data_IF_082873689706
#
_entry.id   IF_082873689706
#
_cell.length_a   1.000
_cell.length_b   1.000
_cell.length_c   1.000
_cell.angle_alpha   90.00
_cell.angle_beta   90.00
_cell.angle_gamma   90.00
#
_symmetry.space_group_name_H-M   'P 1'
#
loop_
_entity.id
_entity.type
_entity.pdbx_description
1 polymer ?
#
# COMPACT_ATOMS: atom_id res chain seq x y z
N UNK A 1 -51.00 -36.54 -22.81
CA UNK A 1 -49.53 -37.04 -23.01
C UNK A 1 -48.96 -35.97 -22.52
N UNK A 2 -48.85 -36.08 -21.43
CA UNK A 2 -47.82 -35.60 -20.26
C UNK A 2 -46.89 -34.23 -20.85
N UNK A 3 -46.73 -33.77 -20.47
CA UNK A 3 -45.46 -32.98 -19.34
C UNK A 3 -45.76 -31.34 -18.98
N UNK A 4 -45.43 -31.40 -17.84
CA UNK A 4 -45.27 -30.57 -16.52
C UNK A 4 -44.12 -30.09 -17.28
N UNK A 5 -44.27 -28.59 -17.18
CA UNK A 5 -43.30 -27.54 -17.00
C UNK A 5 -43.00 -27.32 -15.37
N UNK A 6 -42.41 -28.51 -14.85
CA UNK A 6 -41.65 -28.09 -13.28
C UNK A 6 -40.58 -27.14 -13.31
N UNK A 7 -41.80 -25.73 -12.72
CA UNK A 7 -40.74 -25.22 -11.63
C UNK A 7 -39.68 -25.05 -11.09
N UNK A 8 -38.50 -24.32 -11.12
CA UNK A 8 -37.60 -23.49 -9.95
C UNK A 8 -37.26 -24.27 -8.94
N UNK A 9 -35.98 -24.73 -9.39
CA UNK A 9 -34.76 -25.31 -8.33
C UNK A 9 -34.33 -24.07 -8.69
N UNK A 10 -34.72 -23.25 -7.33
CA UNK A 10 -34.10 -22.10 -6.55
C UNK A 10 -33.45 -22.91 -5.83
N UNK A 11 -31.91 -23.19 -6.02
CA UNK A 11 -30.75 -23.90 -5.17
C UNK A 11 -30.65 -22.92 -3.90
N UNK A 12 -31.81 -23.61 -2.85
CA UNK A 12 -30.89 -22.32 -1.84
C UNK A 12 -29.81 -23.23 -0.92
N UNK A 13 -28.90 -22.39 -1.33
CA UNK A 13 -27.57 -22.56 -1.07
C UNK A 13 -27.19 -22.16 -0.20
N UNK A 14 -26.63 -22.46 1.20
CA UNK A 14 -26.17 -21.60 2.35
C UNK A 14 -24.80 -21.88 2.94
N UNK A 15 -24.08 -21.02 3.32
CA UNK A 15 -22.56 -20.63 3.50
C UNK A 15 -22.67 -21.25 5.18
N UNK A 16 -21.67 -22.30 5.18
CA UNK A 16 -21.48 -22.96 6.71
C UNK A 16 -20.11 -23.02 6.94
N UNK A 17 -19.62 -22.32 7.83
CA UNK A 17 -18.16 -22.49 8.10
C UNK A 17 -17.04 -22.86 6.79
N UNK A 18 -17.08 -21.53 5.66
CA UNK A 18 -16.41 -21.51 4.98
C UNK A 18 -16.62 -22.09 3.26
N UNK A 19 -17.85 -22.76 3.61
CA UNK A 19 -18.26 -24.32 2.39
C UNK A 19 -19.62 -23.94 1.72
N UNK A 20 -19.85 -23.44 0.66
CA UNK A 20 -20.94 -23.48 -0.13
C UNK A 20 -21.67 -24.63 0.39
N UNK A 21 -23.00 -25.22 1.32
CA UNK A 21 -23.48 -26.42 0.67
C UNK A 21 -24.77 -25.99 0.10
N UNK A 22 -25.65 -26.83 -0.57
CA UNK A 22 -27.02 -27.15 -1.10
C UNK A 22 -27.90 -27.49 0.61
N UNK A 23 -28.79 -27.04 0.89
CA UNK A 23 -29.62 -27.20 2.18
C UNK A 23 -30.50 -28.67 1.40
N UNK A 24 -31.21 -29.02 0.32
CA UNK A 24 -31.93 -29.90 0.02
C UNK A 24 -30.79 -31.40 -0.36
N UNK A 25 -29.91 -31.24 -0.81
CA UNK A 25 -28.93 -32.22 -1.06
C UNK A 25 -27.49 -32.84 0.03
N UNK A 26 -27.41 -31.48 0.64
CA UNK A 26 -26.53 -31.60 1.75
C UNK A 26 -24.46 -31.76 0.90
N UNK A 27 -25.18 -31.59 -0.41
CA UNK A 27 -23.46 -31.19 -0.94
C UNK A 27 -22.87 -30.32 -1.07
N UNK A 28 -21.57 -30.76 -0.51
CA UNK A 28 -20.72 -29.41 -0.97
C UNK A 28 -19.89 -29.19 -2.08
N UNK A 29 -20.20 -28.19 -2.35
CA UNK A 29 -19.98 -27.32 -3.69
C UNK A 29 -18.63 -26.97 -4.05
N UNK A 30 -17.39 -26.78 -2.82
CA UNK A 30 -16.37 -26.43 -2.73
C UNK A 30 -16.16 -25.71 -1.60
N UNK A 31 -14.67 -25.46 -1.52
CA UNK A 31 -14.24 -24.33 -0.08
C UNK A 31 -14.58 -22.96 -0.77
N UNK A 32 -15.95 -22.39 -0.45
CA UNK A 32 -15.72 -21.21 -0.27
C UNK A 32 -14.29 -20.01 -0.05
N UNK A 33 -13.94 -19.94 -0.57
CA UNK A 33 -12.67 -18.80 -0.54
C UNK A 33 -13.23 -17.70 -0.39
N UNK A 34 -14.05 -17.81 0.80
CA UNK A 34 -14.49 -15.94 1.21
C UNK A 34 -13.17 -15.05 0.90
N UNK A 35 -13.14 -14.39 -0.24
CA UNK A 35 -12.76 -13.59 -0.38
C UNK A 35 -12.88 -12.65 0.83
N UNK A 36 -12.33 -12.03 1.64
CA UNK A 36 -12.11 -11.58 2.80
C UNK A 36 -12.08 -10.01 2.46
N UNK A 37 -11.98 -9.79 1.00
CA UNK A 37 -12.19 -8.27 0.62
C UNK A 37 -13.29 -7.81 -0.10
N UNK A 38 -14.78 -8.40 -0.43
CA UNK A 38 -15.54 -7.88 -0.51
C UNK A 38 -16.49 -7.92 0.58
N UNK A 39 -16.14 -7.40 1.77
CA UNK A 39 -17.25 -6.82 2.75
C UNK A 39 -17.73 -6.12 2.06
N UNK A 40 -19.52 -5.79 1.58
CA UNK A 40 -19.76 -4.53 1.51
C UNK A 40 -19.13 -3.27 2.03
N UNK A 41 -18.62 -1.74 1.13
CA UNK A 41 -17.76 -0.95 1.74
C UNK A 41 -18.57 -0.63 3.04
N UNK A 42 -18.05 -0.73 4.48
CA UNK A 42 -18.23 -0.58 5.68
C UNK A 42 -18.38 0.54 5.45
N UNK A 43 -19.48 1.74 5.22
CA UNK A 43 -18.95 3.15 5.38
C UNK A 43 -18.55 3.97 5.96
N UNK A 44 -18.20 2.81 7.34
CA UNK A 44 -17.72 3.39 8.42
C UNK A 44 -16.13 2.85 8.39
N UNK A 45 -15.88 2.21 7.77
CA UNK A 45 -14.14 1.92 7.57
C UNK A 45 -12.93 3.13 6.90
N UNK A 46 -12.20 3.71 7.78
CA UNK A 46 -11.70 5.02 6.98
C UNK A 46 -11.32 3.80 6.09
N UNK A 47 -10.68 4.78 4.90
CA UNK A 47 -10.10 4.06 4.14
C UNK A 47 -8.22 4.89 4.68
N UNK A 48 -7.28 3.88 4.22
CA UNK A 48 -5.64 4.04 4.89
C UNK A 48 -5.61 5.23 3.86
N UNK A 49 -6.12 5.24 2.77
CA UNK A 49 -5.46 6.32 1.44
C UNK A 49 -5.84 7.74 1.77
N UNK A 50 -7.02 8.01 2.16
CA UNK A 50 -7.77 8.99 3.04
C UNK A 50 -7.06 9.66 3.92
N UNK A 51 -6.42 9.03 4.89
CA UNK A 51 -5.75 9.78 5.86
C UNK A 51 -4.72 10.89 5.42
N UNK A 52 -5.17 12.01 6.26
CA UNK A 52 -4.33 13.90 5.82
C UNK A 52 -4.15 14.08 6.93
N UNK A 53 -4.04 13.74 7.97
CA UNK A 53 -3.74 13.68 9.38
C UNK A 53 -3.14 12.88 10.72
N UNK A 54 -2.44 12.83 11.20
CA UNK A 54 -2.05 12.06 12.13
C UNK A 54 -2.96 11.63 13.08
N UNK A 55 -3.98 12.35 13.24
CA UNK A 55 -5.77 12.09 14.02
C UNK A 55 -6.17 11.38 12.97
N UNK A 56 -6.11 11.47 12.15
CA UNK A 56 -6.77 10.59 11.31
C UNK A 56 -6.21 8.84 11.17
N UNK A 57 -5.12 8.76 11.12
CA UNK A 57 -4.19 7.65 11.28
C UNK A 57 -4.36 7.58 12.52
N UNK A 58 -4.51 7.84 13.58
CA UNK A 58 -4.62 7.04 15.08
C UNK A 58 -6.00 6.69 15.16
N UNK A 59 -6.96 7.31 14.23
CA UNK A 59 -8.41 7.07 14.64
C UNK A 59 -8.55 5.70 13.65
N UNK A 60 -7.81 5.80 12.52
CA UNK A 60 -7.54 3.99 11.59
C UNK A 60 -6.92 3.19 12.13
N UNK A 61 -6.25 3.00 12.92
CA UNK A 61 -5.21 2.32 14.06
C UNK A 61 -5.58 2.19 14.81
N UNK A 62 -7.14 2.65 15.83
CA UNK A 62 -7.90 1.80 16.60
C UNK A 62 -8.69 0.52 16.29
N UNK A 63 -9.03 0.38 15.04
CA UNK A 63 -9.71 -0.75 14.69
C UNK A 63 -8.87 -1.92 13.82
N UNK A 64 -7.38 -1.14 14.15
CA UNK A 64 -6.42 -2.51 13.69
C UNK A 64 -5.76 -3.24 14.67
N UNK A 65 -6.19 -4.68 14.93
CA UNK A 65 -4.98 -5.17 15.78
C UNK A 65 -3.56 -4.90 15.71
N UNK A 66 -2.89 -4.32 16.05
CA UNK A 66 -1.76 -4.09 15.87
C UNK A 66 -0.44 -5.59 16.13
N UNK A 67 -1.15 -6.37 17.14
CA UNK A 67 -1.03 -7.27 17.64
C UNK A 67 -0.76 -8.67 17.42
N UNK A 68 -1.56 -8.57 16.26
CA UNK A 68 -1.53 -10.05 15.07
C UNK A 68 -1.01 -9.80 14.09
N UNK A 69 -0.30 -8.19 14.00
CA UNK A 69 0.60 -8.41 12.80
C UNK A 69 1.71 -9.38 13.24
N UNK A 70 2.19 -9.90 11.77
CA UNK A 70 3.50 -10.21 11.87
C UNK A 70 4.54 -9.54 12.20
N UNK A 71 5.87 -10.27 12.46
CA UNK A 71 7.14 -9.51 13.21
C UNK A 71 7.92 -8.09 11.81
N UNK A 72 7.87 -7.23 12.31
CA UNK A 72 8.17 -6.54 11.52
C UNK A 72 10.15 -6.75 11.17
N UNK A 73 9.97 -7.45 9.66
CA UNK A 73 11.62 -8.06 9.49
C UNK A 73 12.08 -7.07 8.47
N UNK A 74 13.32 -6.29 8.74
CA UNK A 74 14.11 -5.75 7.71
C UNK A 74 14.97 -6.40 6.82
N UNK A 75 14.19 -7.57 6.37
CA UNK A 75 15.19 -8.51 5.48
C UNK A 75 14.55 -8.47 4.13
N UNK A 76 13.51 -7.76 3.84
CA UNK A 76 13.09 -7.46 2.58
C UNK A 76 14.17 -5.67 2.22
N UNK A 77 14.28 -4.61 3.41
CA UNK A 77 15.21 -3.81 2.57
C UNK A 77 16.68 -4.45 2.56
N UNK A 78 17.19 -5.49 3.08
CA UNK A 78 18.32 -6.14 2.84
C UNK A 78 18.40 -6.89 1.10
N UNK A 79 17.77 -7.79 1.32
CA UNK A 79 17.22 -8.29 0.49
C UNK A 79 17.03 -7.17 -0.97
N UNK A 80 16.14 -6.32 -1.11
CA UNK A 80 16.31 -5.48 -2.10
C UNK A 80 17.60 -4.75 -2.16
N UNK A 81 18.28 -4.64 -1.62
CA UNK A 81 20.16 -3.52 -2.10
C UNK A 81 21.00 -4.92 -2.58
N UNK A 82 20.81 -6.02 -2.24
CA UNK A 82 21.79 -7.24 -2.82
C UNK A 82 21.12 -7.44 -4.22
N UNK A 83 19.69 -7.45 -3.85
CA UNK A 83 19.01 -7.23 -5.39
C UNK A 83 19.57 -6.35 -6.24
N UNK A 84 19.59 -5.08 -5.88
CA UNK A 84 19.54 -3.66 -6.37
C UNK A 84 21.41 -4.16 -7.25
N UNK A 85 22.48 -4.42 -6.26
CA UNK A 85 23.28 -4.74 -6.36
C UNK A 85 23.80 -5.53 -7.64
N UNK A 86 23.20 -6.74 -7.48
CA UNK A 86 23.29 -7.52 -8.09
C UNK A 86 23.04 -7.03 -9.76
N UNK A 87 21.65 -6.45 -9.83
CA UNK A 87 20.99 -5.97 -11.26
C UNK A 87 22.36 -5.01 -12.14
N UNK A 88 22.52 -4.51 -11.06
CA UNK A 88 24.01 -2.91 -11.22
C UNK A 88 24.85 -3.87 -12.30
N UNK A 89 25.99 -5.10 -11.61
CA UNK A 89 26.69 -5.60 -12.02
C UNK A 89 25.85 -6.68 -13.37
N UNK A 90 25.08 -6.87 -13.47
CA UNK A 90 24.41 -7.38 -14.53
C UNK A 90 24.32 -6.51 -15.90
N UNK A 91 23.48 -5.73 -15.48
CA UNK A 91 22.93 -4.47 -16.77
C UNK A 91 23.79 -3.82 -16.97
N UNK A 92 24.58 -3.54 -16.00
CA UNK A 92 25.34 -1.95 -16.06
C UNK A 92 24.65 -0.43 -16.02
N UNK A 93 23.20 -0.49 -15.66
CA UNK A 93 22.75 0.71 -15.01
C UNK A 93 22.07 0.65 -13.96
N UNK A 94 22.80 1.94 -12.98
CA UNK A 94 22.81 2.56 -11.52
C UNK A 94 21.59 2.41 -11.06
N UNK A 95 21.08 0.75 -10.54
CA UNK A 95 19.98 1.28 -9.85
C UNK A 95 20.13 1.00 -8.14
N UNK A 96 21.52 1.11 -7.86
CA UNK A 96 22.09 1.31 -6.40
C UNK A 96 21.55 1.49 -5.46
N UNK A 97 21.39 0.61 -4.48
CA UNK A 97 20.34 1.75 -3.22
C UNK A 97 21.85 2.03 -2.43
N UNK A 98 21.84 3.62 -2.70
CA UNK A 98 23.75 3.92 -1.53
C UNK A 98 23.09 3.65 0.13
N UNK A 99 24.26 3.57 0.45
CA UNK A 99 24.51 3.43 1.81
C UNK A 99 23.70 4.93 3.27
N UNK A 100 23.66 5.98 2.61
CA UNK A 100 22.98 7.54 2.98
C UNK A 100 21.39 6.69 2.82
N UNK A 101 20.71 6.28 1.42
CA UNK A 101 19.40 6.29 1.12
C UNK A 101 19.18 4.97 1.93
N UNK A 102 19.85 3.60 2.54
CA UNK A 102 19.44 2.72 3.19
C UNK A 102 19.51 3.13 4.43
N UNK A 103 19.97 3.81 5.00
CA UNK A 103 20.34 4.50 6.68
C UNK A 103 19.14 5.27 6.80
N UNK A 104 18.25 6.07 6.13
CA UNK A 104 17.11 6.96 5.30
C UNK A 104 15.80 5.81 6.08
N UNK A 105 16.11 4.41 4.98
CA UNK A 105 15.33 3.80 4.57
C UNK A 105 14.97 2.89 6.47
N UNK A 106 16.41 2.51 6.66
CA UNK A 106 16.08 2.35 8.31
C UNK A 106 15.54 2.50 9.33
N UNK A 107 15.55 4.28 9.02
CA UNK A 107 14.94 4.93 10.06
C UNK A 107 13.24 4.67 9.76
N UNK A 108 13.27 5.07 8.17
CA UNK A 108 11.34 5.06 8.44
C UNK A 108 11.20 3.70 8.39
N UNK A 109 11.82 2.93 8.16
CA UNK A 109 11.54 1.67 9.00
C UNK A 109 10.73 1.22 10.28
N UNK A 110 11.46 2.13 11.38
CA UNK A 110 11.78 2.13 12.62
C UNK A 110 10.37 2.64 12.62
N UNK A 111 10.16 4.02 11.89
CA UNK A 111 8.64 4.75 12.08
C UNK A 111 7.65 4.25 11.52
N UNK A 112 6.84 2.80 10.84
CA UNK A 112 5.90 2.23 9.66
C UNK A 112 5.62 1.53 11.27
N UNK A 113 3.88 2.30 11.21
CA UNK A 113 2.68 1.51 12.26
C UNK A 113 2.13 0.30 11.45
N UNK A 114 1.66 0.38 10.71
CA UNK A 114 0.80 0.07 9.54
C UNK A 114 0.88 -0.13 7.86
N UNK A 115 0.84 -0.72 7.05
CA UNK A 115 1.26 -1.03 5.78
C UNK A 115 2.45 -0.36 5.20
N UNK A 116 2.57 0.71 4.24
CA UNK A 116 3.24 1.38 4.07
C UNK A 116 3.38 2.73 4.04
N UNK A 117 2.47 3.43 5.18
CA UNK A 117 2.28 4.81 5.02
C UNK A 117 3.01 5.34 6.96
N UNK A 118 3.38 6.44 6.33
CA UNK A 118 3.85 7.16 7.62
C UNK A 118 3.13 8.57 7.76
N UNK A 119 2.21 8.81 8.88
CA UNK A 119 2.08 10.61 8.87
C UNK A 119 2.68 10.96 10.34
N UNK A 120 2.88 11.91 10.14
CA UNK A 120 3.56 12.31 11.32
C UNK A 120 3.80 14.11 11.20
N UNK A 121 4.04 14.99 11.98
CA UNK A 121 4.50 16.50 12.19
C UNK A 121 5.81 16.15 11.28
N UNK A 122 6.20 17.31 10.63
CA UNK A 122 7.65 17.21 9.62
C UNK A 122 8.92 17.59 10.92
N UNK A 123 8.21 18.00 12.05
CA UNK A 123 9.30 18.41 13.47
C UNK A 123 10.10 16.65 13.79
N UNK A 124 9.09 16.18 13.73
CA UNK A 124 9.22 14.48 14.80
C UNK A 124 9.82 13.76 13.30
N UNK A 125 9.47 14.07 12.27
CA UNK A 125 9.92 13.56 11.35
C UNK A 125 11.66 14.27 10.86
N UNK A 126 12.06 15.19 11.07
CA UNK A 126 12.71 15.79 10.76
C UNK A 126 14.32 15.11 12.20
N UNK A 127 13.56 15.50 13.30
CA UNK A 127 14.15 14.63 14.67
C UNK A 127 14.67 13.10 14.64
N UNK A 128 13.43 12.38 13.76
CA UNK A 128 13.99 10.74 13.77
C UNK A 128 15.38 10.60 12.83
N UNK A 129 15.15 11.77 11.73
CA UNK A 129 16.22 11.85 10.63
C UNK A 129 17.50 12.34 10.78
N UNK A 130 17.54 13.01 11.63
CA UNK A 130 18.90 13.77 12.00
C UNK A 130 18.68 14.86 11.56
N UNK A 131 17.78 15.66 11.01
CA UNK A 131 18.34 16.81 9.96
C UNK A 131 16.85 17.68 10.34
N UNK A 132 17.99 19.19 9.88
CA UNK A 132 17.18 20.18 10.28
C UNK A 132 15.85 20.27 9.13
N UNK A 133 14.09 20.80 9.83
CA UNK A 133 13.10 21.07 9.15
C UNK A 133 13.44 21.10 7.61
N UNK A 134 14.16 22.41 7.72
CA UNK A 134 14.53 22.85 6.26
C UNK A 134 15.48 22.11 5.49
N UNK A 135 15.80 21.58 5.77
CA UNK A 135 16.42 20.38 5.06
C UNK A 135 16.21 19.02 4.66
N UNK A 136 14.92 18.95 5.20
CA UNK A 136 14.18 17.64 5.07
C UNK A 136 13.48 17.07 3.86
N UNK A 137 13.62 17.87 3.05
CA UNK A 137 13.16 17.72 1.20
C UNK A 137 14.49 17.67 0.42
N UNK A 138 15.47 18.14 1.19
CA UNK A 138 16.85 17.63 0.56
C UNK A 138 17.23 16.54 0.75
N UNK A 139 16.68 15.74 2.25
CA UNK A 139 17.45 14.39 2.80
C UNK A 139 16.31 13.54 1.74
N UNK A 140 15.00 13.41 1.46
CA UNK A 140 14.53 12.61 1.14
C UNK A 140 14.51 12.79 -0.38
N UNK A 141 14.80 13.76 -1.20
CA UNK A 141 14.90 14.17 -2.12
C UNK A 141 15.62 12.50 -3.52
N UNK A 142 17.06 11.96 -3.28
CA UNK A 142 17.58 10.69 -3.11
C UNK A 142 16.26 9.69 -3.19
N UNK A 143 15.51 9.65 -1.93
CA UNK A 143 14.60 8.34 -2.19
C UNK A 143 13.63 8.58 -3.37
N UNK A 144 13.00 9.58 -3.57
CA UNK A 144 11.55 10.38 -4.06
C UNK A 144 12.39 10.20 -5.49
N UNK A 145 13.42 10.70 -5.79
CA UNK A 145 13.87 10.09 -7.79
C UNK A 145 14.31 9.34 -7.81
N UNK A 146 14.60 8.14 -6.98
CA UNK A 146 14.59 6.72 -7.23
C UNK A 146 13.27 6.07 -7.00
N UNK A 147 12.52 7.03 -6.81
CA UNK A 147 11.08 6.26 -6.51
C UNK A 147 10.64 5.01 -5.43
N UNK A 148 11.67 4.96 -4.50
CA UNK A 148 11.32 4.36 -3.40
C UNK A 148 10.59 4.85 -2.31
N UNK A 149 10.00 6.07 -2.73
CA UNK A 149 9.77 7.13 -1.63
C UNK A 149 8.15 8.12 -2.57
N UNK A 150 7.62 8.21 -1.86
CA UNK A 150 6.42 9.29 -2.97
C UNK A 150 6.09 9.99 -1.28
N UNK A 151 6.56 11.54 -1.15
CA UNK A 151 6.11 12.46 -0.10
C UNK A 151 5.31 13.29 -0.47
N UNK A 152 3.95 13.22 0.27
CA UNK A 152 2.61 14.53 0.62
C UNK A 152 3.48 15.69 1.61
N UNK A 153 2.99 16.91 1.03
CA UNK A 153 2.68 17.65 2.11
C UNK A 153 1.45 18.35 2.00
N UNK A 154 1.84 19.47 2.72
CA UNK A 154 0.59 20.91 2.89
C UNK A 154 0.06 20.85 1.64
N UNK A 155 0.36 21.19 0.23
CA UNK A 155 0.12 20.83 -0.98
C UNK A 155 -0.87 20.01 -1.50
N UNK A 156 -0.38 18.90 -0.78
CA UNK A 156 -0.99 17.42 -1.44
C UNK A 156 -2.36 17.53 -0.93
N UNK A 157 -3.23 18.31 0.23
CA UNK A 157 -4.17 18.16 1.27
C UNK A 157 -4.00 17.20 2.44
N UNK A 158 -2.81 17.46 2.55
CA UNK A 158 -1.90 17.39 4.27
C UNK A 158 -2.52 18.26 5.03
N UNK A 159 -2.78 18.11 6.37
CA UNK A 159 -2.18 19.25 7.37
C UNK A 159 -1.65 20.00 7.44
N UNK A 160 -1.70 21.29 7.85
CA UNK A 160 -0.05 22.28 7.46
C UNK A 160 0.75 22.05 8.36
N UNK A 161 1.71 21.38 8.21
CA UNK A 161 2.62 21.19 9.24
C UNK A 161 3.16 19.52 9.45
N UNK A 162 2.36 18.80 8.70
CA UNK A 162 2.06 17.42 9.01
C UNK A 162 2.96 16.87 7.34
N UNK A 163 3.20 15.73 7.70
CA UNK A 163 3.91 15.32 6.18
C UNK A 163 3.10 13.71 6.31
N UNK A 164 2.66 13.10 4.96
CA UNK A 164 2.53 11.70 4.61
C UNK A 164 3.54 10.96 3.51
N UNK A 165 4.05 10.16 4.66
CA UNK A 165 5.11 9.20 2.61
C UNK A 165 4.79 8.49 3.11
N UNK A 166 4.60 7.79 1.80
CA UNK A 166 4.29 6.25 1.25
C UNK A 166 5.82 5.44 0.53
N UNK A 167 6.11 4.79 1.29
CA UNK A 167 7.41 4.02 1.06
C UNK A 167 7.00 2.76 0.07
N UNK A 168 7.59 2.49 -1.21
CA UNK A 168 7.66 1.37 -1.95
C UNK A 168 7.06 -0.14 -1.11
N UNK A 169 6.20 -0.72 -1.35
CA UNK A 169 5.64 -1.79 -0.10
C UNK A 169 6.76 -2.71 -0.62
N UNK A 170 7.67 -2.95 -1.59
CA UNK A 170 8.47 -3.90 -1.44
C UNK A 170 9.44 -3.74 -0.63
N UNK A 171 9.85 -2.79 0.12
CA UNK A 171 11.03 -2.40 0.35
C UNK A 171 10.66 -2.41 2.04
N UNK A 172 9.08 -1.90 2.37
CA UNK A 172 8.87 -1.36 3.95
C UNK A 172 7.25 -1.67 4.02
N UNK A 173 6.64 -2.69 4.38
CA UNK A 173 5.53 -3.19 4.51
C UNK A 173 5.31 -3.65 5.88
N UNK A 174 4.48 -3.11 6.84
CA UNK A 174 3.89 -4.07 7.68
C UNK A 174 2.37 -4.08 7.78
N UNK A 175 2.05 -5.53 7.56
CA UNK A 175 1.05 -6.08 7.72
C UNK A 175 0.97 -7.36 6.78
N UNK A 176 -0.30 -8.12 7.03
CA UNK A 176 -0.40 -9.67 6.07
C UNK A 176 0.33 -9.72 4.72
N UNK A 177 0.79 -10.61 4.02
CA UNK A 177 1.63 -10.94 2.36
C UNK A 177 0.24 -10.67 1.43
N UNK A 178 -0.80 -11.41 1.96
CA UNK A 178 -1.78 -11.46 1.09
C UNK A 178 -2.38 -10.16 0.82
N UNK A 179 -2.01 -9.02 1.45
CA UNK A 179 -2.50 -7.77 1.34
C UNK A 179 -1.20 -6.88 0.67
N UNK A 180 0.23 -7.10 0.77
CA UNK A 180 1.04 -6.58 0.02
C UNK A 180 1.34 -6.51 -1.18
N UNK A 181 0.85 -7.57 -1.68
CA UNK A 181 0.68 -7.80 -3.41
C UNK A 181 -0.13 -6.73 -3.44
N UNK A 182 -1.42 -6.69 -3.38
CA UNK A 182 -2.21 -5.08 -4.08
C UNK A 182 -2.15 -3.86 -3.79
N UNK A 183 -1.34 -4.01 -2.99
CA UNK A 183 -0.13 -2.31 -2.44
C UNK A 183 0.55 -2.21 -3.12
N UNK A 184 1.77 -3.48 -3.73
CA UNK A 184 2.33 -3.44 -4.71
C UNK A 184 2.18 -3.24 -6.31
N UNK A 185 1.09 -3.66 -6.67
CA UNK A 185 0.50 -3.46 -7.78
C UNK A 185 0.11 -2.11 -7.93
N UNK A 186 -1.08 -1.52 -6.98
CA UNK A 186 -1.37 -0.09 -6.44
C UNK A 186 0.08 0.80 -6.82
N UNK A 187 0.90 0.35 -5.85
CA UNK A 187 2.43 1.49 -6.47
C UNK A 187 2.94 1.50 -7.78
N UNK A 188 2.93 0.60 -8.50
CA UNK A 188 3.21 0.53 -9.76
C UNK A 188 2.32 0.81 -10.98
N UNK A 189 1.02 0.65 -10.42
CA UNK A 189 -0.27 1.06 -11.24
C UNK A 189 -0.48 2.69 -11.68
N UNK A 190 -0.29 3.29 -10.37
CA UNK A 190 -0.46 4.98 -10.03
C UNK A 190 0.93 5.52 -11.10
N UNK A 191 2.05 4.76 -11.23
CA UNK A 191 3.37 4.99 -12.10
C UNK A 191 2.75 5.65 -13.24
N UNK A 192 2.13 4.47 -14.06
CA UNK A 192 1.57 4.13 -15.36
C UNK A 192 0.60 5.54 -15.82
N UNK A 193 -0.29 5.54 -14.44
CA UNK A 193 -1.58 6.63 -14.90
C UNK A 193 -1.13 8.05 -15.08
N UNK A 194 0.42 8.71 -13.89
CA UNK A 194 1.05 9.27 -14.10
C UNK A 194 1.87 9.90 -15.48
N UNK A 195 2.26 8.52 -15.86
CA UNK A 195 3.09 8.95 -17.31
C UNK A 195 1.86 9.45 -18.32
N UNK A 196 0.80 8.55 -18.52
CA UNK A 196 -0.43 8.71 -19.44
C UNK A 196 -1.22 10.41 -19.20
N UNK A 197 -0.78 10.66 -17.92
CA UNK A 197 -1.50 11.93 -17.85
C UNK A 197 -0.41 13.15 -18.44
N UNK A 198 1.07 13.24 -18.51
CA UNK A 198 1.89 13.95 -18.76
C UNK A 198 2.17 13.92 -20.13
N UNK A 199 1.66 12.94 -20.70
CA UNK A 199 1.44 13.09 -22.56
C UNK A 199 0.49 13.36 -23.37
N UNK A 200 -0.65 13.93 -22.43
CA UNK A 200 -1.81 14.54 -22.42
C UNK A 200 -2.16 15.93 -22.54
N UNK A 201 -0.66 16.59 -21.82
CA UNK A 201 -1.05 18.14 -21.59
C UNK A 201 0.47 18.73 -22.85
N UNK A 202 1.22 18.34 -23.26
CA UNK A 202 2.41 18.87 -23.72
C UNK A 202 1.77 18.67 -25.67
N UNK A 203 0.59 18.05 -25.62
CA UNK A 203 -0.44 18.65 -27.38
C UNK A 203 -0.77 19.49 -27.23
N UNK A 204 -1.92 20.38 -25.73
CA UNK A 204 -2.44 21.76 -26.03
C UNK A 204 -1.74 22.98 -26.17
N UNK A 205 -0.45 22.46 -25.89
CA UNK A 205 0.51 24.02 -25.60
C UNK A 205 0.91 24.29 -27.00
N UNK A 206 0.91 24.07 -27.90
CA UNK A 206 1.55 23.95 -29.64
C UNK A 206 0.44 24.17 -30.49
N UNK A 207 -0.74 24.73 -30.35
CA UNK A 207 -1.72 25.04 -31.26
C UNK A 207 -2.59 26.66 -30.61
N UNK A 208 -1.92 27.36 -29.97
CA UNK A 208 -2.29 28.90 -30.20
C UNK A 208 -1.67 29.51 -30.20
#
# INVERSE_FOLDING_TARGET
>A
MNNQSLLSHQCRTTNINGFRVDQATGEVYGEYIITQYTAPTDALKPELSKCRSVDDIHTFLKHVDLRTLPPFSRFSLVDAQDHAHGQWKRTGVDCRITLPMMNTLYTLHGLVRYANIIVMAKADLAKALGVAESNLKKKLAPLVNAKLLRAYTSCDDIRKGEIKLLVNPRLIFRGFDNVREAYIERWYLDETRERCSLHGRDTLAAAA
#
